data_IF_749666928749
#
_entry.id   IF_749666928749
#
_cell.length_a   1.000
_cell.length_b   1.000
_cell.length_c   1.000
_cell.angle_alpha   90.00
_cell.angle_beta   90.00
_cell.angle_gamma   90.00
#
_symmetry.space_group_name_H-M   'P 1'
#
loop_
_entity.id
_entity.type
_entity.pdbx_description
1 polymer ?
#
# COMPACT_ATOMS: atom_id res chain seq x y z
N UNK A 1 14.82 -12.20 -6.40
CA UNK A 1 16.05 -11.82 -5.36
C UNK A 1 15.50 -10.33 -4.68
N UNK A 2 14.77 -10.09 -3.61
CA UNK A 2 14.40 -9.04 -2.64
C UNK A 2 14.99 -8.20 -2.42
N UNK A 3 14.58 -6.86 -2.80
CA UNK A 3 15.28 -5.11 -3.16
C UNK A 3 15.59 -4.56 -1.54
N UNK A 4 16.42 -3.95 -1.17
CA UNK A 4 16.06 -2.74 -0.48
C UNK A 4 15.33 -2.34 0.01
N UNK A 5 14.48 -1.72 -1.07
CA UNK A 5 12.82 -1.25 -0.42
C UNK A 5 11.97 -2.58 -0.03
N UNK A 6 12.19 -3.61 -0.18
CA UNK A 6 11.28 -4.65 0.52
C UNK A 6 11.84 -5.05 1.79
N UNK A 7 13.22 -4.36 2.05
CA UNK A 7 13.87 -4.79 3.19
C UNK A 7 13.32 -3.83 4.93
N UNK A 8 12.60 -2.33 4.01
CA UNK A 8 11.91 -1.11 4.71
C UNK A 8 10.72 -1.63 5.12
N UNK A 9 9.67 -1.96 4.03
CA UNK A 9 8.60 -2.53 4.90
C UNK A 9 8.70 -4.00 5.33
N UNK A 10 9.41 -4.63 5.26
CA UNK A 10 9.53 -5.75 6.07
C UNK A 10 10.05 -5.73 7.71
N UNK A 11 10.38 -4.14 7.58
CA UNK A 11 10.53 -3.51 9.01
C UNK A 11 9.68 -3.05 9.69
N UNK A 12 8.52 -2.41 8.76
CA UNK A 12 7.03 -1.99 9.44
C UNK A 12 5.89 -3.11 9.58
N UNK A 13 6.26 -3.75 8.55
CA UNK A 13 5.18 -5.05 8.39
C UNK A 13 5.67 -6.34 8.83
N UNK A 14 6.50 -6.58 9.87
CA UNK A 14 6.99 -7.38 10.27
C UNK A 14 6.33 -8.85 10.13
N UNK A 15 6.08 -9.72 9.48
CA UNK A 15 5.55 -11.28 10.01
C UNK A 15 3.80 -11.17 9.84
N UNK A 16 3.50 -10.21 9.02
CA UNK A 16 1.78 -10.12 9.81
C UNK A 16 0.85 -11.37 9.18
N UNK A 17 1.15 -12.37 8.38
CA UNK A 17 0.51 -13.00 8.37
C UNK A 17 0.90 -14.57 9.48
N UNK A 18 2.39 -15.21 9.24
CA UNK A 18 3.18 -15.72 10.15
C UNK A 18 3.22 -15.08 11.54
N UNK A 19 3.43 -14.23 11.98
CA UNK A 19 3.74 -13.86 13.48
C UNK A 19 1.75 -13.67 14.29
N UNK A 20 0.87 -12.84 13.02
CA UNK A 20 -0.78 -13.02 13.59
C UNK A 20 -1.43 -14.12 13.58
N UNK A 21 -0.55 -15.29 12.83
CA UNK A 21 -1.32 -16.78 12.79
C UNK A 21 -0.20 -17.91 13.88
N UNK A 22 0.55 -16.83 14.68
CA UNK A 22 1.89 -18.14 15.25
C UNK A 22 1.41 -18.02 16.32
N UNK A 23 0.30 -17.71 17.17
CA UNK A 23 -0.89 -18.56 18.39
C UNK A 23 -1.13 -20.06 17.44
N UNK A 24 -1.15 -20.45 18.99
CA UNK A 24 -1.71 -22.09 18.61
C UNK A 24 -2.89 -22.55 18.38
N UNK A 25 -3.88 -21.21 18.89
CA UNK A 25 -5.48 -21.76 18.86
C UNK A 25 -5.85 -21.03 18.03
N UNK A 26 -4.56 -19.92 16.69
CA UNK A 26 -5.12 -19.27 15.74
C UNK A 26 -6.22 -20.03 14.94
N UNK A 27 -7.34 -19.56 14.69
CA UNK A 27 -8.27 -20.64 13.19
C UNK A 27 -7.91 -20.21 11.54
N UNK A 28 -7.57 -21.37 11.56
CA UNK A 28 -7.04 -21.85 10.12
C UNK A 28 -7.92 -21.32 9.13
N UNK A 29 -9.33 -21.43 9.29
CA UNK A 29 -10.13 -20.74 8.26
C UNK A 29 -9.78 -19.57 8.06
N UNK A 30 -8.90 -18.95 8.81
CA UNK A 30 -9.30 -16.67 9.12
C UNK A 30 -8.42 -16.73 8.10
N UNK A 31 -6.85 -17.17 7.82
CA UNK A 31 -5.76 -17.23 7.23
C UNK A 31 -5.89 -16.79 5.86
N UNK A 32 -7.31 -17.02 5.08
CA UNK A 32 -7.37 -16.63 3.92
C UNK A 32 -7.96 -14.93 3.95
N UNK A 33 -8.22 -14.44 4.95
CA UNK A 33 -8.71 -12.71 5.29
C UNK A 33 -7.37 -12.04 5.56
N UNK A 34 -6.43 -12.12 5.65
CA UNK A 34 -5.38 -11.45 6.29
C UNK A 34 -4.74 -11.34 4.81
N UNK A 35 -4.56 -10.02 4.02
CA UNK A 35 -3.81 -10.61 2.94
C UNK A 35 -2.01 -10.57 3.36
N UNK A 36 -1.42 -10.86 2.15
CA UNK A 36 0.36 -11.30 2.57
C UNK A 36 0.81 -10.85 1.28
N UNK A 37 2.12 -9.94 1.05
CA UNK A 37 2.61 -9.45 0.32
C UNK A 37 3.46 -11.00 0.00
N UNK A 38 3.74 -11.86 0.57
CA UNK A 38 4.46 -13.29 0.85
C UNK A 38 3.46 -14.18 -0.44
N UNK A 39 2.01 -13.77 -0.61
CA UNK A 39 0.96 -14.14 -2.02
C UNK A 39 0.83 -13.12 -2.56
N UNK A 40 1.71 -12.46 -2.99
CA UNK A 40 1.66 -11.81 -4.01
C UNK A 40 0.69 -10.70 -4.08
N UNK A 41 -0.70 -10.35 -2.87
CA UNK A 41 -1.24 -9.86 -2.88
C UNK A 41 -1.07 -8.39 -2.48
N UNK A 42 -1.73 -7.05 -3.72
CA UNK A 42 -1.56 -6.05 -3.23
C UNK A 42 -1.22 -5.31 -1.78
N UNK A 43 -1.86 -5.78 -1.23
CA UNK A 43 -2.48 -5.66 0.33
C UNK A 43 -2.95 -4.34 0.39
N UNK A 44 -3.93 -4.37 -0.61
CA UNK A 44 -4.76 -2.49 -0.77
C UNK A 44 -5.51 -1.93 0.50
N UNK A 45 -6.19 -3.07 1.18
CA UNK A 45 -6.58 -2.96 2.30
C UNK A 45 -5.78 -2.46 3.68
N UNK A 46 -4.95 -3.28 3.92
CA UNK A 46 -3.82 -2.87 4.52
C UNK A 46 -3.16 -1.93 4.42
N UNK A 47 -2.61 -1.70 3.20
CA UNK A 47 -2.42 0.20 2.97
C UNK A 47 -3.11 1.50 2.79
N UNK A 48 -4.42 0.89 2.95
CA UNK A 48 -5.17 1.60 2.97
C UNK A 48 -5.33 2.45 4.65
N UNK A 49 -5.86 1.39 5.49
CA UNK A 49 -6.28 1.27 6.86
C UNK A 49 -4.32 2.21 7.24
N UNK A 50 -3.10 1.57 6.95
CA UNK A 50 -2.63 2.28 7.43
C UNK A 50 -1.96 3.90 6.80
N UNK A 51 -2.43 3.88 5.72
CA UNK A 51 -2.45 5.71 5.17
C UNK A 51 -3.46 6.45 6.24
N UNK A 52 -4.63 5.48 6.74
CA UNK A 52 -5.72 6.57 7.57
C UNK A 52 -5.52 7.04 8.85
N UNK A 53 -4.12 5.83 9.12
CA UNK A 53 -3.60 5.61 10.71
C UNK A 53 -2.43 6.86 11.00
N UNK A 54 -1.90 6.64 9.82
CA UNK A 54 -0.59 7.33 9.91
C UNK A 54 -0.72 8.62 9.44
N UNK A 55 -1.00 8.85 8.18
CA UNK A 55 -1.53 9.93 7.79
C UNK A 55 -2.59 11.24 8.35
N UNK A 56 -2.11 12.43 8.49
CA UNK A 56 -3.09 13.25 9.00
C UNK A 56 -3.37 14.51 7.38
N UNK A 57 -4.53 14.54 7.40
CA UNK A 57 -4.56 15.56 5.97
C UNK A 57 -5.76 16.47 6.69
N UNK A 58 -5.84 17.66 5.93
CA UNK A 58 -7.15 18.79 6.51
C UNK A 58 -8.43 18.15 6.13
N UNK A 59 -8.47 17.13 5.35
CA UNK A 59 -10.38 16.97 5.25
C UNK A 59 -11.21 15.78 6.08
N UNK A 60 -10.39 15.49 6.95
CA UNK A 60 -10.51 14.27 8.43
C UNK A 60 -10.76 13.16 7.59
N UNK A 61 -10.08 12.42 6.00
CA UNK A 61 -10.02 11.23 6.27
C UNK A 61 -9.12 10.69 6.51
N UNK A 62 -8.03 10.89 6.90
CA UNK A 62 -6.61 10.22 7.20
C UNK A 62 -6.49 11.10 8.73
N UNK A 63 -6.64 10.05 9.22
CA UNK A 63 -6.54 10.68 11.06
C UNK A 63 -5.56 10.95 11.65
N UNK A 64 -4.37 9.86 11.44
CA UNK A 64 -3.16 10.35 11.52
C UNK A 64 -2.31 10.34 13.33
N UNK A 65 -3.59 9.28 14.00
CA UNK A 65 -3.23 8.75 15.60
C UNK A 65 -1.95 8.30 15.64
N UNK A 66 -1.04 7.38 14.55
CA UNK A 66 0.07 6.75 14.93
C UNK A 66 0.77 8.03 14.33
N UNK A 67 2.11 7.83 15.17
CA UNK A 67 3.21 8.91 15.17
C UNK A 67 4.40 8.10 14.81
N UNK A 68 4.58 6.39 15.27
CA UNK A 68 5.91 6.02 15.12
C UNK A 68 5.57 5.53 14.20
N UNK A 69 5.19 5.70 12.84
CA UNK A 69 5.46 5.49 11.66
C UNK A 69 5.10 6.78 10.19
N UNK A 70 6.33 6.79 9.93
CA UNK A 70 6.53 8.07 8.86
C UNK A 70 5.23 7.60 7.73
N UNK A 71 5.01 8.73 6.71
CA UNK A 71 4.11 8.67 5.77
C UNK A 71 5.35 8.02 4.34
N UNK A 72 6.22 8.83 4.42
CA UNK A 72 7.26 8.17 3.63
C UNK A 72 7.61 6.71 3.51
N UNK A 73 6.98 6.12 4.55
CA UNK A 73 7.19 4.35 5.11
C UNK A 73 5.69 3.74 4.24
N UNK A 74 4.98 3.87 3.93
CA UNK A 74 3.39 3.59 3.43
C UNK A 74 3.70 3.32 2.24
N UNK A 75 3.22 2.53 1.64
CA UNK A 75 2.92 1.69 0.53
C UNK A 75 1.42 2.42 -0.16
N UNK A 76 1.20 2.74 -1.35
CA UNK A 76 0.05 3.58 -2.00
C UNK A 76 -0.74 1.93 -2.38
N UNK A 77 -2.11 2.35 -1.61
CA UNK A 77 -2.73 1.35 -2.07
C UNK A 77 -3.32 1.52 -3.41
N UNK A 78 -3.02 -0.05 -4.34
CA UNK A 78 -3.32 -0.06 -5.78
C UNK A 78 -4.74 -0.78 -5.59
N UNK A 79 -5.50 -0.78 -6.51
CA UNK A 79 -6.50 -1.29 -6.86
C UNK A 79 -6.60 -1.14 -8.44
N UNK A 80 -7.51 -1.78 -9.61
CA UNK A 80 -8.06 -1.79 -10.57
C UNK A 80 -7.94 -0.35 -11.41
N UNK A 81 -8.26 0.48 -10.71
CA UNK A 81 -8.88 2.24 -10.99
C UNK A 81 -7.28 2.84 -10.76
N UNK A 82 -7.22 2.83 -10.19
CA UNK A 82 -4.86 3.22 -9.52
C UNK A 82 -4.34 2.62 -10.39
N UNK A 83 -4.21 1.48 -10.73
CA UNK A 83 -3.46 0.49 -11.97
C UNK A 83 -3.62 1.12 -13.08
N UNK A 84 -4.58 1.37 -13.59
CA UNK A 84 -4.76 2.08 -14.90
C UNK A 84 -4.62 3.23 -15.16
N UNK A 85 -5.31 4.16 -14.42
CA UNK A 85 -4.22 5.38 -14.59
C UNK A 85 -2.71 5.47 -14.03
N UNK A 86 -2.41 4.83 -13.43
CA UNK A 86 -1.02 4.73 -13.19
C UNK A 86 0.07 3.72 -14.23
N UNK A 87 -0.53 3.14 -15.18
CA UNK A 87 -0.42 2.77 -16.31
C UNK A 87 -0.31 3.71 -17.86
N UNK A 88 -1.61 4.78 -17.77
CA UNK A 88 -2.05 5.39 -18.73
C UNK A 88 -0.69 6.57 -18.23
N UNK A 89 -0.41 7.40 -17.39
CA UNK A 89 0.26 7.75 -16.76
C UNK A 89 2.08 7.44 -17.07
N UNK A 90 2.22 6.32 -17.76
CA UNK A 90 3.78 5.56 -17.57
C UNK A 90 4.32 5.40 -16.26
N UNK A 91 3.39 5.32 -15.03
CA UNK A 91 4.45 5.50 -13.74
C UNK A 91 4.67 4.07 -13.85
N UNK A 92 4.06 3.21 -13.97
CA UNK A 92 4.46 1.89 -13.87
C UNK A 92 4.00 0.96 -15.10
N UNK A 93 4.66 -0.44 -15.75
CA UNK A 93 4.40 -1.31 -16.43
C UNK A 93 3.50 -2.50 -16.42
N UNK A 94 3.62 -2.30 -14.90
CA UNK A 94 3.29 -3.75 -14.46
C UNK A 94 1.68 -3.90 -14.87
N UNK A 95 1.00 -4.99 -15.23
CA UNK A 95 -0.25 -5.46 -15.75
C UNK A 95 -1.43 -5.71 -14.29
N UNK A 96 -0.71 -6.00 -13.56
CA UNK A 96 -1.66 -6.70 -11.86
C UNK A 96 -1.48 -5.95 -11.10
N UNK A 97 -2.60 -5.93 -10.63
CA UNK A 97 -2.60 -4.91 -9.13
C UNK A 97 -2.11 -5.96 -8.11
N UNK A 98 -0.86 -6.16 -7.72
CA UNK A 98 -0.20 -7.08 -7.08
C UNK A 98 0.54 -6.43 -5.83
N UNK A 99 1.63 -7.16 -4.96
CA UNK A 99 2.82 -6.29 -4.20
C UNK A 99 3.59 -5.49 -5.14
N UNK A 100 4.26 -6.14 -6.25
CA UNK A 100 5.37 -5.56 -7.27
C UNK A 100 5.23 -4.16 -7.52
N UNK A 101 3.64 -4.25 -7.72
CA UNK A 101 2.64 -2.94 -8.33
C UNK A 101 2.76 -1.76 -7.96
N UNK A 102 2.30 -2.25 -6.05
CA UNK A 102 1.86 -1.23 -5.33
C UNK A 102 3.44 -0.46 -4.69
N UNK A 103 4.37 -2.05 -4.63
CA UNK A 103 5.91 -0.57 -4.43
C UNK A 103 6.20 -0.25 -5.81
N UNK A 104 6.49 -0.44 -6.59
CA UNK A 104 6.94 0.31 -8.12
C UNK A 104 6.30 1.45 -8.26
N UNK A 105 5.19 1.09 -7.86
CA UNK A 105 4.01 2.90 -7.95
C UNK A 105 4.43 3.87 -6.89
N UNK A 106 4.72 3.26 -5.52
CA UNK A 106 5.48 4.09 -4.34
C UNK A 106 6.73 4.53 -4.56
N UNK A 107 7.44 3.95 -5.00
CA UNK A 107 8.26 4.18 -5.41
C UNK A 107 9.00 5.09 -6.91
N UNK A 108 7.87 5.05 -7.49
CA UNK A 108 7.81 6.15 -8.32
C UNK A 108 7.41 7.24 -7.87
N UNK A 109 6.46 7.08 -6.83
CA UNK A 109 5.65 8.67 -6.25
C UNK A 109 6.74 8.96 -5.31
N UNK A 110 7.60 8.75 -4.89
CA UNK A 110 8.54 9.05 -4.07
C UNK A 110 9.23 10.22 -4.80
N UNK A 111 9.79 9.91 -5.51
CA UNK A 111 10.64 11.04 -6.87
C UNK A 111 9.58 12.08 -6.75
N UNK A 112 8.00 12.27 -6.42
CA UNK A 112 7.50 13.71 -6.78
C UNK A 112 7.43 13.97 -5.19
N UNK A 113 7.35 13.63 -4.38
CA UNK A 113 7.20 13.58 -2.73
C UNK A 113 7.90 12.45 -2.00
N UNK A 114 9.31 12.64 -1.53
CA UNK A 114 9.95 11.55 -0.86
C UNK A 114 9.06 11.43 0.74
N UNK A 115 8.95 12.90 1.20
CA UNK A 115 8.12 12.59 2.95
C UNK A 115 7.06 12.26 2.78
N UNK A 116 6.00 12.04 1.57
CA UNK A 116 4.48 11.75 1.70
C UNK A 116 4.46 11.31 0.36
N UNK A 117 5.03 10.27 -0.11
CA UNK A 117 4.65 9.19 -1.40
C UNK A 117 3.10 9.25 -1.81
N UNK A 118 2.35 8.46 -0.93
CA UNK A 118 1.28 7.55 -0.30
C UNK A 118 0.29 9.00 -0.79
N UNK A 119 -0.17 10.33 -0.43
CA UNK A 119 -1.09 11.42 -0.94
C UNK A 119 -1.52 11.27 -1.99
N UNK A 120 -0.60 11.07 -3.15
CA UNK A 120 -1.35 10.93 -4.45
C UNK A 120 -2.37 10.14 -4.67
N UNK A 121 -2.60 8.74 -3.81
CA UNK A 121 -3.75 7.88 -3.79
C UNK A 121 -4.98 8.53 -4.27
N UNK A 122 -5.22 9.61 -3.27
CA UNK A 122 -6.59 10.19 -4.24
C UNK A 122 -6.72 10.71 -5.53
N UNK A 123 -5.54 11.56 -6.00
CA UNK A 123 -5.60 12.08 -7.60
C UNK A 123 -5.88 10.83 -8.15
N UNK A 124 -4.65 9.35 -8.05
CA UNK A 124 -4.79 8.22 -8.85
C UNK A 124 -6.51 8.14 -8.92
N UNK A 125 -6.63 7.53 -7.53
CA UNK A 125 -7.94 7.04 -7.51
C UNK A 125 -9.34 8.00 -7.94
N UNK A 126 -9.30 9.44 -7.68
CA UNK A 126 -10.14 10.51 -7.86
C UNK A 126 -10.17 10.36 -9.49
N UNK A 127 -9.03 10.43 -10.23
CA UNK A 127 -8.49 10.05 -11.86
C UNK A 127 -9.79 9.00 -11.89
N UNK A 128 -9.07 7.50 -11.96
CA UNK A 128 -10.10 6.40 -12.16
C UNK A 128 -11.24 5.88 -12.15
N UNK A 129 -12.15 7.14 -11.15
CA UNK A 129 -13.67 6.51 -10.89
C UNK A 129 -14.31 7.43 -11.35
N UNK A 130 -13.83 8.73 -11.03
CA UNK A 130 -15.06 10.58 -12.08
C UNK A 130 -14.36 10.67 -13.29
N UNK A 131 -13.41 10.54 -13.45
CA UNK A 131 -12.96 11.11 -14.96
C UNK A 131 -12.87 9.99 -15.87
N UNK A 132 -13.34 8.65 -15.45
CA UNK A 132 -13.30 7.27 -16.62
C UNK A 132 -11.95 7.65 -16.98
N UNK A 133 -10.96 8.29 -17.22
CA UNK A 133 -9.53 7.25 -16.47
C UNK A 133 -9.53 5.47 -16.91
#
# INVERSE_FOLDING_TARGET
MFNYEDEIYFRINPRNNHYFFSLEDAPSRTRKHIASPRKNSSCKRLNMYLRWMVRKDNSGVDFGIWKKIRPAQLICPIDLHVLRVAQRFKLIDRKKADWEAATALTHRLSAFDPDDPVKYDFALFGLGVVEKF
#
